data_IF_267944822815
#
_entry.id   IF_267944822815
#
_cell.length_a   1.000
_cell.length_b   1.000
_cell.length_c   1.000
_cell.angle_alpha   90.00
_cell.angle_beta   90.00
_cell.angle_gamma   90.00
#
_symmetry.space_group_name_H-M   'P 1'
#
loop_
_entity.id
_entity.type
_entity.pdbx_description
1 polymer ?
#
# COMPACT_ATOMS: atom_id res chain seq x y z
N UNK A 1 29.27 -1.39 -24.67
CA UNK A 1 28.24 -0.91 -23.63
C UNK A 1 28.37 0.50 -24.56
N UNK A 2 27.24 0.86 -24.76
CA UNK A 2 26.17 1.71 -25.25
C UNK A 2 26.28 2.84 -24.22
N UNK A 3 26.36 4.17 -24.50
CA UNK A 3 26.81 5.29 -23.89
C UNK A 3 25.07 5.75 -23.76
N UNK A 4 24.73 5.51 -22.84
CA UNK A 4 22.85 6.03 -22.40
C UNK A 4 23.06 7.31 -22.83
N UNK A 5 21.63 7.73 -23.50
CA UNK A 5 21.41 8.58 -24.08
C UNK A 5 21.17 9.74 -22.97
N UNK A 6 21.89 10.81 -22.85
CA UNK A 6 21.59 11.78 -21.40
C UNK A 6 20.44 12.87 -21.63
N UNK A 7 19.73 13.02 -22.45
CA UNK A 7 18.35 13.36 -23.22
C UNK A 7 17.39 12.88 -22.72
N UNK A 8 17.30 11.48 -22.79
CA UNK A 8 16.09 10.55 -22.07
C UNK A 8 16.13 10.42 -20.82
N UNK A 9 14.70 10.97 -20.16
CA UNK A 9 14.50 10.93 -19.27
C UNK A 9 15.02 9.17 -18.22
N UNK A 10 14.08 8.57 -19.09
CA UNK A 10 14.61 6.86 -18.47
C UNK A 10 15.83 6.52 -18.13
N UNK A 11 16.71 7.00 -19.19
CA UNK A 11 18.07 7.12 -19.17
C UNK A 11 18.99 7.69 -17.78
N UNK A 12 18.52 9.04 -17.78
CA UNK A 12 18.87 9.37 -16.57
C UNK A 12 18.16 9.19 -15.33
N UNK A 13 17.12 8.47 -15.18
CA UNK A 13 16.31 7.95 -14.30
C UNK A 13 17.47 7.02 -13.80
N UNK A 14 17.45 5.80 -14.23
CA UNK A 14 18.15 4.54 -14.20
C UNK A 14 19.69 5.30 -14.09
N UNK A 15 20.58 5.77 -14.92
CA UNK A 15 21.89 6.08 -14.23
C UNK A 15 21.92 6.72 -12.92
N UNK A 16 21.00 7.77 -12.47
CA UNK A 16 20.79 8.26 -11.09
C UNK A 16 20.93 7.02 -9.78
N UNK A 17 19.83 5.92 -9.90
CA UNK A 17 19.52 5.08 -9.24
C UNK A 17 20.84 4.27 -9.10
N UNK A 18 21.72 3.90 -10.48
CA UNK A 18 23.00 3.18 -10.20
C UNK A 18 24.28 4.52 -9.26
N UNK A 19 24.29 4.51 -9.73
CA UNK A 19 25.41 5.89 -9.46
C UNK A 19 24.65 6.46 -7.77
N UNK A 20 23.38 6.22 -7.22
CA UNK A 20 23.11 6.64 -5.55
C UNK A 20 23.82 5.77 -4.90
N UNK A 21 24.41 6.05 -3.78
CA UNK A 21 24.83 5.68 -2.55
C UNK A 21 23.87 6.03 -1.17
N UNK A 22 23.92 4.78 -0.13
CA UNK A 22 22.93 4.77 0.74
C UNK A 22 23.71 6.17 2.23
N UNK A 23 25.25 5.99 1.58
CA UNK A 23 26.11 7.24 2.72
C UNK A 23 25.29 8.58 2.23
N UNK A 24 25.16 8.87 1.10
CA UNK A 24 24.54 10.46 0.56
C UNK A 24 22.57 10.86 1.18
N UNK A 25 22.29 9.70 1.55
CA UNK A 25 21.04 9.93 2.07
C UNK A 25 20.91 9.89 3.39
N UNK A 26 20.04 11.17 3.34
CA UNK A 26 20.38 12.25 4.90
C UNK A 26 19.32 11.33 6.20
N UNK A 27 19.74 11.64 7.00
CA UNK A 27 18.87 10.92 8.34
C UNK A 27 17.22 10.77 8.53
N UNK A 28 16.90 11.67 7.94
CA UNK A 28 15.32 12.27 7.84
C UNK A 28 14.68 11.05 6.69
N UNK A 29 15.39 11.07 5.67
CA UNK A 29 14.93 9.92 5.03
C UNK A 29 15.16 8.72 5.30
N UNK A 30 16.10 8.51 5.38
CA UNK A 30 16.63 6.77 6.15
C UNK A 30 15.04 6.73 7.19
N UNK A 31 14.94 7.94 8.46
CA UNK A 31 13.67 7.15 9.27
C UNK A 31 12.81 6.80 8.60
N UNK A 32 11.87 7.68 7.43
CA UNK A 32 11.28 7.55 6.35
C UNK A 32 11.15 6.45 5.95
N UNK A 33 11.95 5.42 5.41
CA UNK A 33 12.38 4.06 4.48
C UNK A 33 11.98 3.50 5.87
N UNK A 34 12.34 3.26 7.10
CA UNK A 34 12.26 2.17 7.61
C UNK A 34 10.91 2.10 8.90
N UNK A 35 10.03 3.43 8.83
CA UNK A 35 9.50 3.41 8.81
C UNK A 35 8.21 2.90 7.92
N UNK A 36 8.19 3.04 6.83
CA UNK A 36 7.95 2.28 5.70
C UNK A 36 7.79 0.94 5.64
N UNK A 37 9.38 0.53 5.79
CA UNK A 37 9.47 -0.82 5.77
C UNK A 37 8.67 -1.32 7.19
N UNK A 38 8.61 -1.13 8.55
CA UNK A 38 7.77 -1.71 8.91
C UNK A 38 6.59 -1.43 8.93
N UNK A 39 6.30 -0.61 8.79
CA UNK A 39 4.30 -0.64 8.20
C UNK A 39 3.87 -1.66 7.02
N UNK A 40 4.72 -1.62 6.26
CA UNK A 40 4.55 -2.98 5.60
C UNK A 40 4.86 -3.93 5.71
N UNK A 41 5.57 -4.30 6.50
CA UNK A 41 6.03 -5.84 7.22
C UNK A 41 4.83 -5.90 8.39
N UNK A 42 4.24 -5.01 9.23
CA UNK A 42 3.11 -4.97 9.73
C UNK A 42 1.68 -5.39 8.95
N UNK A 43 1.88 -5.11 7.92
CA UNK A 43 0.68 -5.74 7.03
C UNK A 43 0.68 -6.40 6.78
N UNK A 44 1.63 -7.06 6.18
CA UNK A 44 2.05 -8.88 5.86
C UNK A 44 1.99 -9.44 6.96
N UNK A 45 2.09 -9.41 7.87
CA UNK A 45 1.80 -9.80 8.96
C UNK A 45 0.62 -9.72 9.52
N UNK A 46 -0.12 -8.96 9.50
CA UNK A 46 -1.70 -8.59 9.48
C UNK A 46 -2.34 -9.23 8.70
N UNK A 47 -1.88 -9.40 7.44
CA UNK A 47 -2.98 -10.63 6.06
C UNK A 47 -2.51 -11.79 5.95
N UNK A 48 -1.29 -12.25 6.65
CA UNK A 48 -1.01 -13.78 6.78
C UNK A 48 -2.26 -14.46 6.84
N UNK A 49 -2.65 -14.87 7.85
CA UNK A 49 -3.71 -14.87 8.54
C UNK A 49 -4.87 -14.94 7.51
N UNK A 50 -5.27 -14.13 6.98
CA UNK A 50 -6.36 -13.84 6.36
C UNK A 50 -7.10 -15.15 5.31
N UNK A 51 -8.31 -15.68 5.26
CA UNK A 51 -8.86 -16.40 4.87
C UNK A 51 -8.67 -16.56 3.03
N UNK A 52 -8.58 -15.21 2.89
CA UNK A 52 -8.15 -15.07 1.41
C UNK A 52 -6.43 -15.16 1.28
N UNK A 53 -5.63 -15.30 1.99
CA UNK A 53 -4.20 -15.51 1.77
C UNK A 53 -4.38 -17.08 1.72
N UNK A 54 -5.05 -17.73 2.41
CA UNK A 54 -5.40 -18.84 2.56
C UNK A 54 -5.83 -19.70 0.69
N UNK A 55 -7.01 -19.21 0.40
CA UNK A 55 -7.34 -19.04 -1.00
C UNK A 55 -6.08 -18.96 -1.99
N UNK A 56 -5.62 -18.26 -1.97
CA UNK A 56 -4.50 -17.32 -2.66
C UNK A 56 -3.28 -18.48 -3.06
N UNK A 57 -2.84 -19.33 -1.56
CA UNK A 57 -1.67 -20.36 -1.51
C UNK A 57 -2.26 -21.17 -2.36
N UNK A 58 -3.52 -21.88 -1.93
CA UNK A 58 -4.15 -23.32 -2.66
C UNK A 58 -3.82 -23.01 -4.32
N UNK A 59 -4.42 -21.82 -4.40
CA UNK A 59 -4.69 -21.67 -5.78
C UNK A 59 -3.54 -21.06 -6.57
N UNK A 60 -2.15 -21.17 -6.02
CA UNK A 60 -0.67 -21.00 -6.68
C UNK A 60 0.22 -22.30 -6.51
N UNK A 61 -0.06 -23.43 -5.52
CA UNK A 61 0.39 -24.79 -5.58
C UNK A 61 0.83 -25.21 -6.40
N UNK A 62 -0.31 -25.36 -7.45
CA UNK A 62 0.04 -25.87 -8.62
C UNK A 62 1.52 -25.26 -9.29
N UNK A 63 1.52 -24.02 -8.81
CA UNK A 63 2.51 -23.38 -10.37
C UNK A 63 3.87 -23.00 -10.25
N UNK A 64 4.38 -23.25 -8.80
CA UNK A 64 5.60 -23.34 -8.03
C UNK A 64 6.16 -23.60 -6.42
N UNK A 65 6.68 -24.53 -6.82
CA UNK A 65 7.38 -24.48 -5.36
C UNK A 65 8.57 -24.31 -5.03
N UNK A 66 9.35 -24.06 -4.02
CA UNK A 66 10.54 -23.32 -3.67
C UNK A 66 11.01 -23.60 -1.91
N UNK A 67 11.98 -22.83 -2.00
CA UNK A 67 12.17 -22.72 -0.23
C UNK A 67 12.58 -21.06 -0.17
N UNK A 68 11.80 -20.30 -0.72
CA UNK A 68 11.51 -18.71 -0.10
C UNK A 68 10.63 -19.02 0.95
N UNK A 69 10.86 -18.31 1.95
CA UNK A 69 10.01 -17.99 3.16
C UNK A 69 8.82 -17.08 2.78
N UNK A 70 7.53 -17.39 3.92
CA UNK A 70 6.27 -16.72 3.21
C UNK A 70 6.81 -16.37 4.70
N UNK A 71 6.23 -14.88 5.15
CA UNK A 71 5.99 -13.91 6.26
C UNK A 71 5.03 -14.60 6.71
N UNK A 72 4.85 -15.03 8.15
CA UNK A 72 3.84 -14.86 9.08
C UNK A 72 3.34 -16.88 8.55
N UNK A 73 3.60 -17.25 7.62
CA UNK A 73 3.70 -18.71 7.08
C UNK A 73 4.91 -19.67 6.99
N UNK A 74 4.01 -20.92 6.93
CA UNK A 74 4.63 -22.33 7.11
C UNK A 74 5.18 -22.70 5.80
N UNK A 75 4.11 -22.16 4.81
CA UNK A 75 4.32 -22.66 3.11
C UNK A 75 5.51 -21.94 2.47
N UNK A 76 6.06 -22.46 1.41
CA UNK A 76 7.08 -22.10 0.59
C UNK A 76 6.92 -22.43 -1.06
N UNK A 77 7.10 -21.36 -1.77
CA UNK A 77 7.27 -21.07 -2.83
C UNK A 77 8.34 -20.60 -3.36
N UNK A 78 8.61 -20.37 -4.88
CA UNK A 78 9.47 -19.91 -5.46
C UNK A 78 9.30 -18.77 -5.47
N UNK A 79 10.77 -17.51 -5.58
CA UNK A 79 10.74 -16.18 -5.37
C UNK A 79 9.52 -15.74 -6.13
N UNK A 80 9.10 -15.84 -7.30
CA UNK A 80 7.93 -15.42 -8.14
C UNK A 80 6.64 -15.30 -7.37
N UNK A 81 6.12 -16.37 -7.00
CA UNK A 81 4.88 -16.45 -6.12
C UNK A 81 5.22 -15.96 -4.46
N UNK A 82 6.41 -15.93 -4.39
CA UNK A 82 6.63 -14.98 -3.11
C UNK A 82 6.15 -13.88 -3.42
N UNK A 83 6.85 -13.27 -4.03
CA UNK A 83 6.34 -12.01 -4.11
C UNK A 83 5.25 -11.59 -4.14
N UNK A 84 4.46 -12.24 -5.51
CA UNK A 84 3.33 -12.27 -5.11
C UNK A 84 2.44 -11.95 -4.49
N UNK A 85 2.80 -13.68 -3.29
CA UNK A 85 1.84 -14.00 -2.28
C UNK A 85 1.94 -12.43 -1.29
N UNK A 86 3.58 -12.16 -1.10
CA UNK A 86 3.99 -11.25 0.09
C UNK A 86 2.91 -9.84 -0.38
N UNK A 87 2.95 -9.52 -1.02
CA UNK A 87 2.66 -7.97 -1.87
C UNK A 87 0.78 -8.41 -1.94
N UNK A 88 0.15 -9.53 -1.92
CA UNK A 88 -1.41 -9.66 -1.64
C UNK A 88 -1.45 -9.49 -0.63
N UNK A 89 -0.75 -10.40 0.66
CA UNK A 89 -0.60 -10.43 2.12
C UNK A 89 -0.55 -9.00 2.82
N UNK A 90 -0.11 -8.08 2.46
CA UNK A 90 0.42 -6.98 2.57
C UNK A 90 -0.95 -5.89 2.39
N UNK A 91 -1.22 -6.23 1.38
CA UNK A 91 -2.44 -5.04 1.19
C UNK A 91 -3.98 -5.64 1.33
N UNK A 92 -4.13 -6.89 1.26
CA UNK A 92 -5.81 -7.65 1.99
C UNK A 92 -6.65 -6.59 2.66
N UNK A 93 -5.61 -6.34 3.74
CA UNK A 93 -6.67 -5.07 5.01
C UNK A 93 -6.60 -4.20 4.19
N UNK A 94 -6.27 -3.84 3.25
CA UNK A 94 -6.56 -1.71 2.89
C UNK A 94 -5.88 -1.18 3.85
N UNK A 95 -4.58 -1.69 4.80
CA UNK A 95 -4.24 -0.82 6.21
C UNK A 95 -3.30 -0.40 5.71
N UNK A 96 -2.29 -0.97 4.46
CA UNK A 96 -1.03 -0.04 4.14
C UNK A 96 -1.10 1.66 3.37
N UNK A 97 0.30 1.68 3.27
CA UNK A 97 0.34 3.28 2.72
C UNK A 97 -0.15 3.85 1.62
N UNK A 98 -0.14 5.04 1.72
CA UNK A 98 -0.48 5.91 0.84
C UNK A 98 0.41 7.11 0.64
N UNK A 99 0.83 7.26 -0.92
CA UNK A 99 1.48 8.11 -1.42
C UNK A 99 0.06 9.20 -1.69
N UNK A 100 -0.21 10.48 -0.85
CA UNK A 100 -1.02 11.38 -1.22
C UNK A 100 -0.99 12.45 -2.42
N UNK A 101 -0.12 12.72 -3.31
CA UNK A 101 -0.40 13.22 -4.31
C UNK A 101 -0.74 12.21 -5.40
N UNK A 102 -0.72 11.21 -5.24
CA UNK A 102 -0.86 9.99 -6.22
C UNK A 102 -1.69 8.93 -5.81
N UNK A 103 -2.27 8.76 -4.60
CA UNK A 103 -2.99 7.47 -4.75
C UNK A 103 -2.14 6.32 -4.69
N UNK A 104 -1.09 6.21 -4.78
CA UNK A 104 0.01 4.64 -4.52
C UNK A 104 0.36 4.58 -3.42
N UNK A 105 0.02 3.33 -3.16
CA UNK A 105 0.54 2.24 -2.17
C UNK A 105 2.18 1.90 -2.28
N UNK A 106 2.82 2.65 -2.10
CA UNK A 106 3.82 2.48 -2.28
C UNK A 106 5.06 1.33 -2.05
N UNK A 107 5.05 0.85 -0.36
CA UNK A 107 5.59 -0.02 0.14
C UNK A 107 5.11 -1.63 -0.37
N UNK A 108 4.08 -1.54 -0.47
CA UNK A 108 3.59 -3.12 -1.45
C UNK A 108 3.91 -3.80 -2.00
N UNK A 109 4.49 -3.18 -3.09
CA UNK A 109 5.17 -3.47 -3.89
C UNK A 109 6.85 -4.19 -4.16
N UNK A 110 7.55 -2.34 -3.69
CA UNK A 110 8.89 -2.93 -3.48
C UNK A 110 8.99 -4.07 -2.75
N UNK A 111 8.30 -3.96 -1.10
CA UNK A 111 9.24 -4.30 -0.44
C UNK A 111 9.28 -6.09 -0.59
N UNK A 112 7.84 -6.26 -1.01
CA UNK A 112 7.64 -7.89 -1.41
C UNK A 112 8.47 -8.70 -2.65
N UNK A 113 8.93 -7.38 -3.44
CA UNK A 113 9.88 -8.06 -4.28
C UNK A 113 11.00 -8.57 -3.81
N UNK A 114 11.89 -7.05 -3.08
CA UNK A 114 12.78 -7.21 -2.20
C UNK A 114 12.76 -8.63 -0.94
N UNK A 115 11.66 -8.69 -0.55
CA UNK A 115 11.64 -10.08 0.56
C UNK A 115 11.69 -11.46 -0.63
N UNK A 116 11.01 -11.13 -1.38
CA UNK A 116 11.25 -12.46 -2.32
C UNK A 116 12.83 -12.68 -2.70
N UNK A 117 13.58 -11.63 -3.26
CA UNK A 117 14.97 -11.71 -4.00
C UNK A 117 16.10 -12.26 -2.75
N UNK A 118 15.74 -10.98 -1.47
CA UNK A 118 16.89 -11.51 -0.52
C UNK A 118 16.63 -13.33 -0.04
N UNK A 119 15.14 -13.65 -0.41
CA UNK A 119 15.31 -15.52 0.17
C UNK A 119 16.41 -16.05 -0.88
N UNK A 120 16.74 -15.62 -1.40
CA UNK A 120 17.75 -16.55 -2.62
C UNK A 120 19.29 -15.92 -2.26
N UNK A 121 19.35 -14.77 -1.97
CA UNK A 121 20.79 -14.36 -1.88
C UNK A 121 20.85 -13.35 -0.11
N UNK A 122 22.25 -13.32 0.08
CA UNK A 122 22.54 -12.67 1.27
C UNK A 122 22.50 -11.22 1.03
N UNK A 123 21.62 -10.43 1.44
CA UNK A 123 21.06 -8.70 1.16
C UNK A 123 21.24 -8.68 3.08
N UNK A 124 22.08 -7.54 3.07
CA UNK A 124 22.14 -6.14 4.01
C UNK A 124 21.21 -5.48 4.22
N UNK A 125 20.84 -5.15 5.64
CA UNK A 125 19.36 -4.59 5.80
C UNK A 125 19.92 -2.99 5.18
N UNK A 126 21.23 -1.80 5.01
CA UNK A 126 21.30 -1.22 4.76
C UNK A 126 20.98 -1.68 2.70
N UNK A 127 21.94 -2.19 2.31
CA UNK A 127 21.16 -2.80 0.74
C UNK A 127 20.09 -2.43 0.53
N UNK A 128 18.98 -3.33 1.71
CA UNK A 128 17.47 -3.54 1.22
C UNK A 128 16.48 -2.14 1.42
N UNK A 129 17.19 -1.05 2.80
CA UNK A 129 16.61 -0.21 2.77
C UNK A 129 17.02 0.78 1.57
N UNK A 130 18.07 0.77 0.84
CA UNK A 130 18.41 1.83 -0.08
C UNK A 130 17.65 1.16 -1.73
N UNK A 131 17.66 0.24 -1.94
CA UNK A 131 17.14 -0.47 -2.83
C UNK A 131 15.32 -0.19 -3.02
N UNK A 132 15.00 -0.39 -1.83
CA UNK A 132 13.17 0.15 -1.32
C UNK A 132 13.07 1.42 -1.33
N UNK A 133 13.94 2.25 -0.97
CA UNK A 133 13.62 3.69 -1.05
C UNK A 133 13.74 4.18 -2.27
N UNK A 134 14.90 3.17 -3.43
CA UNK A 134 15.10 3.76 -4.72
C UNK A 134 13.66 3.31 -5.20
N UNK A 135 13.48 2.66 -4.79
CA UNK A 135 11.79 1.67 -6.28
C UNK A 135 10.71 2.53 -5.42
N UNK A 136 10.36 2.75 -4.25
CA UNK A 136 9.37 4.11 -4.06
C UNK A 136 9.51 5.13 -4.72
N UNK A 137 10.87 5.68 -4.84
CA UNK A 137 11.17 7.34 -5.25
C UNK A 137 10.56 6.67 -6.64
N UNK A 138 11.33 5.92 -7.58
CA UNK A 138 10.79 5.94 -9.24
C UNK A 138 9.42 5.77 -9.15
N UNK A 139 8.58 5.11 -8.50
CA UNK A 139 7.09 4.71 -8.81
C UNK A 139 6.35 5.93 -8.47
N UNK A 140 6.71 6.59 -7.13
CA UNK A 140 5.94 7.06 -7.16
C UNK A 140 6.25 8.47 -8.25
N UNK A 141 7.00 8.67 -8.75
CA UNK A 141 7.70 9.93 -9.63
C UNK A 141 7.42 9.55 -11.17
N UNK A 142 7.11 8.38 -11.17
CA UNK A 142 6.37 7.42 -12.09
C UNK A 142 4.88 7.83 -12.27
N UNK A 143 4.39 7.76 -11.29
CA UNK A 143 2.92 8.00 -10.66
C UNK A 143 2.66 9.61 -11.22
N UNK A 144 3.49 9.98 -10.39
CA UNK A 144 3.26 11.76 -10.27
C UNK A 144 3.31 12.42 -12.37
N UNK A 145 4.20 11.32 -13.13
CA UNK A 145 4.17 11.80 -14.64
C UNK A 145 2.56 11.69 -14.93
N UNK A 146 2.23 10.62 -14.91
CA UNK A 146 0.75 10.07 -15.44
C UNK A 146 -0.24 10.16 -14.18
N UNK A 147 -0.31 11.47 -13.92
CA UNK A 147 -1.54 11.61 -12.44
C UNK A 147 -1.81 13.12 -12.98
N UNK A 148 -3.09 13.28 -12.92
CA UNK A 148 -4.50 12.82 -12.52
C UNK A 148 -5.42 11.78 -13.24
N UNK A 149 -4.97 12.36 -14.48
CA UNK A 149 -5.65 11.26 -15.80
C UNK A 149 -5.72 9.82 -15.94
N UNK A 150 -4.31 9.49 -15.48
CA UNK A 150 -4.40 7.90 -15.29
C UNK A 150 -5.51 7.25 -14.65
N UNK A 151 -5.79 8.07 -13.47
CA UNK A 151 -7.19 6.80 -12.30
C UNK A 151 -8.17 7.09 -12.94
N UNK A 152 -8.30 8.23 -14.19
CA UNK A 152 -9.73 8.42 -14.57
C UNK A 152 -10.07 7.76 -15.44
N UNK A 153 -9.21 7.00 -16.08
CA UNK A 153 -8.98 5.98 -17.47
C UNK A 153 -9.56 4.87 -16.34
N UNK A 154 -9.52 4.54 -15.67
CA UNK A 154 -9.33 3.56 -14.89
C UNK A 154 -8.69 2.38 -14.47
N UNK A 155 -7.11 2.87 -14.75
CA UNK A 155 -5.72 1.89 -14.01
C UNK A 155 -5.80 2.44 -12.42
N UNK A 156 -5.45 1.61 -12.19
CA UNK A 156 -5.14 1.35 -10.84
C UNK A 156 -3.42 1.39 -10.86
N UNK A 157 -3.45 2.96 -10.33
CA UNK A 157 -2.00 3.55 -10.57
C UNK A 157 -0.81 2.33 -9.36
N UNK A 158 -1.53 2.18 -8.07
CA UNK A 158 -0.37 1.08 -7.58
C UNK A 158 -0.02 -0.07 -8.36
N UNK A 159 -0.96 -0.78 -9.03
CA UNK A 159 -0.38 -1.90 -9.83
C UNK A 159 0.55 -1.23 -11.05
N UNK A 160 -0.19 -0.46 -11.56
CA UNK A 160 0.62 0.29 -13.10
C UNK A 160 2.07 0.48 -13.26
N UNK A 161 2.13 1.38 -11.61
CA UNK A 161 3.36 2.04 -11.52
C UNK A 161 4.32 1.40 -10.62
N UNK A 162 3.85 0.34 -9.72
CA UNK A 162 4.64 -0.33 -8.81
C UNK A 162 5.25 -1.26 -9.05
N UNK A 163 5.15 -1.87 -10.37
CA UNK A 163 5.82 -2.92 -11.03
C UNK A 163 7.53 -2.05 -11.54
N UNK A 164 7.62 -1.11 -11.83
CA UNK A 164 8.56 -0.14 -12.12
C UNK A 164 9.34 0.07 -10.44
N UNK A 165 8.82 0.60 -9.91
CA UNK A 165 9.08 0.26 -8.24
C UNK A 165 10.33 -0.72 -7.96
N UNK A 166 9.13 -2.06 -8.11
CA UNK A 166 9.77 -3.66 -7.82
C UNK A 166 10.77 -3.78 -8.58
N UNK A 167 11.07 -3.44 -10.26
CA UNK A 167 11.73 -3.70 -11.30
C UNK A 167 13.40 -2.93 -11.08
N UNK A 168 13.06 -1.86 -9.94
CA UNK A 168 13.55 -0.71 -9.64
C UNK A 168 15.03 -1.33 -8.65
N UNK A 169 13.83 -1.46 -7.59
CA UNK A 169 14.67 -2.38 -5.98
C UNK A 169 15.27 -3.47 -6.25
N UNK A 170 14.60 -4.18 -7.23
CA UNK A 170 15.39 -5.68 -7.42
C UNK A 170 16.56 -5.70 -8.31
N UNK A 171 16.84 -4.57 -9.45
CA UNK A 171 17.49 -4.74 -10.37
C UNK A 171 18.26 -3.84 -9.43
N UNK A 172 18.60 -3.25 -8.52
CA UNK A 172 19.51 -2.46 -7.40
C UNK A 172 20.45 -3.59 -6.71
N UNK A 173 19.70 -4.11 -5.91
CA UNK A 173 20.47 -5.68 -5.85
C UNK A 173 20.82 -6.39 -6.29
N UNK A 174 20.45 -6.37 -8.03
CA UNK A 174 21.19 -7.21 -8.52
C UNK A 174 22.24 -6.57 -9.43
N UNK A 175 22.43 -5.81 -8.78
CA UNK A 175 23.48 -4.77 -9.69
C UNK A 175 23.76 -4.45 -10.53
N UNK A 176 22.51 -4.63 -11.26
CA UNK A 176 22.56 -4.27 -13.20
C UNK A 176 23.32 -2.66 -13.63
N UNK A 177 23.79 -3.16 -14.12
CA UNK A 177 24.28 -1.95 -15.60
C UNK A 177 23.16 -0.94 -15.72
N UNK A 178 23.86 0.26 -16.15
CA UNK A 178 22.38 1.07 -16.51
C UNK A 178 21.82 0.75 -17.84
N UNK A 179 22.09 0.68 -18.42
CA UNK A 179 21.81 -0.43 -19.77
C UNK A 179 20.90 -1.53 -19.51
N UNK A 180 20.98 -2.59 -18.29
CA UNK A 180 19.73 -3.47 -17.79
C UNK A 180 19.42 -2.92 -17.28
N UNK A 181 19.48 -1.53 -16.38
CA UNK A 181 18.00 -1.38 -15.76
C UNK A 181 17.62 -0.60 -16.24
N UNK A 182 17.71 -0.43 -17.88
CA UNK A 182 16.56 0.66 -18.56
C UNK A 182 15.95 -0.90 -18.96
N UNK A 183 16.51 -2.10 -19.57
CA UNK A 183 15.98 -3.05 -20.02
C UNK A 183 14.94 -3.06 -18.94
N UNK A 184 15.24 -3.92 -17.68
CA UNK A 184 14.06 -3.94 -16.47
C UNK A 184 13.30 -3.08 -16.59
N UNK A 185 13.03 -1.63 -16.73
CA UNK A 185 12.11 -0.54 -16.83
C UNK A 185 11.07 -1.36 -17.91
N UNK A 186 11.71 -1.62 -18.94
CA UNK A 186 10.96 -2.34 -20.68
C UNK A 186 10.27 -3.25 -20.21
N UNK A 187 10.93 -4.48 -19.86
CA UNK A 187 9.90 -5.60 -19.38
C UNK A 187 8.99 -5.26 -18.72
N UNK A 188 9.48 -4.43 -17.68
CA UNK A 188 8.29 -3.66 -16.26
C UNK A 188 7.05 -3.29 -16.98
N UNK A 189 7.00 -2.25 -17.88
CA UNK A 189 5.83 -1.46 -18.78
C UNK A 189 5.65 -2.46 -19.89
N UNK A 190 5.90 -3.44 -20.25
CA UNK A 190 5.62 -4.19 -21.38
C UNK A 190 4.06 -5.48 -20.16
N UNK A 191 4.36 -5.33 -19.16
CA UNK A 191 3.92 -6.41 -17.68
C UNK A 191 2.64 -5.72 -16.71
N UNK A 192 2.87 -4.04 -17.34
CA UNK A 192 1.97 -2.99 -16.74
C UNK A 192 0.61 -3.13 -16.60
N UNK A 193 0.03 -3.39 -15.68
CA UNK A 193 -1.35 -3.47 -15.72
C UNK A 193 -2.42 -3.56 -14.13
N UNK A 194 -3.79 -3.25 -14.32
CA UNK A 194 -4.83 -3.25 -12.85
C UNK A 194 -5.27 -2.37 -13.83
N UNK A 195 -6.75 -2.94 -12.90
CA UNK A 195 -8.08 -2.02 -12.94
C UNK A 195 -8.44 -1.51 -11.57
N UNK A 196 -8.87 -0.35 -12.17
CA UNK A 196 -10.03 0.35 -10.40
C UNK A 196 -11.33 -0.60 -10.40
N UNK A 197 -11.69 -0.87 -11.12
CA UNK A 197 -13.09 -1.84 -11.94
C UNK A 197 -12.69 -3.27 -10.81
N UNK A 198 -11.42 -3.61 -9.84
CA UNK A 198 -11.32 -4.29 -9.39
C UNK A 198 -11.81 -4.09 -7.59
N UNK A 199 -11.82 -2.82 -7.64
CA UNK A 199 -11.63 -2.25 -6.19
C UNK A 199 -12.80 -2.82 -5.23
N UNK A 200 -12.70 -3.67 -4.16
CA UNK A 200 -13.88 -4.04 -3.34
C UNK A 200 -13.89 -5.94 -3.37
N UNK A 201 -13.21 -6.06 -4.07
CA UNK A 201 -12.69 -7.70 -4.44
C UNK A 201 -11.33 -8.05 -3.67
N UNK A 202 -10.72 -9.81 -3.98
CA UNK A 202 -9.39 -10.04 -3.55
C UNK A 202 -8.86 -9.67 -5.12
N UNK A 203 -9.42 -9.25 -6.12
CA UNK A 203 -8.42 -8.84 -7.69
C UNK A 203 -7.67 -7.82 -7.03
N UNK A 204 -8.33 -6.44 -6.65
CA UNK A 204 -8.03 -5.11 -6.10
C UNK A 204 -6.33 -5.33 -5.46
N UNK A 205 -6.15 -6.35 -4.34
CA UNK A 205 -4.88 -6.55 -4.10
C UNK A 205 -4.27 -7.46 -4.82
N UNK A 206 -4.92 -8.45 -5.96
CA UNK A 206 -3.91 -9.25 -7.30
C UNK A 206 -3.29 -8.46 -8.27
N UNK A 207 -3.52 -6.94 -8.41
CA UNK A 207 -2.85 -6.29 -9.05
C UNK A 207 -1.82 -6.16 -8.40
N UNK A 208 -1.38 -5.67 -7.12
CA UNK A 208 -0.31 -5.18 -6.76
C UNK A 208 0.97 -6.27 -6.19
N UNK A 209 -0.23 -7.37 -6.62
CA UNK A 209 0.91 -8.85 -6.11
C UNK A 209 0.93 -9.01 -7.70
N UNK A 210 0.59 -8.63 -8.91
CA UNK A 210 1.12 -8.76 -9.94
C UNK A 210 2.29 -8.14 -10.44
N UNK A 211 2.30 -6.62 -9.87
CA UNK A 211 2.91 -5.93 -10.11
C UNK A 211 4.70 -5.95 -8.92
N UNK A 212 4.42 -6.63 -8.15
CA UNK A 212 5.58 -7.21 -7.39
C UNK A 212 6.48 -8.37 -8.12
N UNK A 213 5.78 -9.59 -8.42
CA UNK A 213 6.38 -10.22 -9.44
C UNK A 213 6.17 -10.10 -10.73
N UNK A 214 5.70 -9.47 -11.19
CA UNK A 214 6.61 -8.91 -12.64
C UNK A 214 7.77 -8.21 -12.79
N UNK A 215 7.30 -7.14 -11.72
CA UNK A 215 8.67 -6.24 -11.46
C UNK A 215 10.08 -7.20 -11.03
N UNK A 216 10.12 -8.07 -10.15
CA UNK A 216 11.21 -8.77 -9.53
C UNK A 216 11.39 -9.84 -11.35
N UNK A 217 10.84 -10.27 -12.18
CA UNK A 217 11.09 -11.19 -13.05
C UNK A 217 11.31 -10.05 -14.26
N UNK A 218 10.73 -9.07 -14.45
CA UNK A 218 11.25 -7.60 -15.62
C UNK A 218 13.05 -7.77 -15.04
N UNK A 219 13.51 -7.97 -13.96
CA UNK A 219 15.36 -7.39 -13.18
C UNK A 219 15.95 -8.84 -13.74
N UNK A 220 15.27 -10.31 -13.59
CA UNK A 220 15.83 -11.56 -13.93
C UNK A 220 16.42 -11.32 -15.42
N UNK A 221 15.24 -10.95 -16.00
CA UNK A 221 14.97 -11.12 -17.77
C UNK A 221 16.23 -10.22 -18.22
N UNK A 222 16.20 -8.42 -17.58
CA UNK A 222 17.12 -7.94 -17.88
C UNK A 222 18.79 -8.22 -17.86
N UNK A 223 18.94 -8.70 -16.50
CA UNK A 223 20.01 -9.52 -16.14
C UNK A 223 20.98 -10.39 -17.13
N UNK A 224 19.94 -11.07 -17.81
CA UNK A 224 20.52 -12.11 -18.57
C UNK A 224 20.67 -11.73 -20.06
N UNK A 225 20.28 -10.28 -20.39
CA UNK A 225 20.61 -9.15 -21.03
C UNK A 225 19.35 -9.67 -22.53
N UNK A 226 18.39 -9.67 -22.08
CA UNK A 226 16.95 -10.19 -22.80
C UNK A 226 16.38 -8.91 -22.85
N UNK A 227 16.92 -8.13 -24.43
CA UNK A 227 16.82 -6.75 -24.04
C UNK A 227 14.96 -6.25 -24.22
N UNK A 228 14.74 -4.67 -24.07
CA UNK A 228 13.36 -4.24 -24.17
C UNK A 228 13.96 -2.68 -24.38
N UNK A 229 12.99 -1.87 -25.03
CA UNK A 229 12.98 -0.51 -24.92
C UNK A 229 13.48 0.23 -23.94
N UNK A 230 14.52 1.17 -23.82
CA UNK A 230 15.55 1.41 -22.88
C UNK A 230 14.70 2.73 -22.54
N UNK A 231 13.42 3.17 -23.56
CA UNK A 231 13.20 4.22 -23.24
C UNK A 231 11.61 4.52 -23.32
N UNK A 232 11.50 3.42 -22.57
CA UNK A 232 10.09 3.15 -22.52
C UNK A 232 8.78 3.76 -21.73
N UNK A 233 9.52 4.92 -21.13
CA UNK A 233 8.52 5.98 -20.74
C UNK A 233 8.26 7.32 -21.29
N UNK A 234 9.12 7.45 -21.82
CA UNK A 234 8.74 8.61 -22.90
C UNK A 234 8.55 8.26 -24.49
N UNK A 235 9.27 6.79 -24.83
CA UNK A 235 8.71 6.70 -26.46
C UNK A 235 7.17 6.82 -26.77
N UNK A 236 7.12 6.85 -27.97
CA UNK A 236 6.59 6.70 -28.90
C UNK A 236 5.15 5.35 -28.60
N UNK A 237 4.27 5.88 -28.17
CA UNK A 237 3.13 4.49 -27.90
C UNK A 237 4.03 3.77 -26.32
N UNK A 238 4.60 4.58 -25.58
CA UNK A 238 5.82 4.11 -24.46
C UNK A 238 4.03 4.43 -23.44
N UNK A 239 4.78 4.20 -21.89
CA UNK A 239 4.15 3.82 -20.61
C UNK A 239 3.63 5.25 -20.46
N UNK A 240 3.80 6.26 -20.33
CA UNK A 240 3.28 8.00 -20.38
C UNK A 240 2.17 7.97 -21.28
N UNK A 241 2.35 7.96 -22.43
CA UNK A 241 1.35 8.34 -23.54
C UNK A 241 0.43 7.67 -23.09
N UNK A 242 0.61 6.06 -23.33
CA UNK A 242 -0.21 5.44 -23.70
C UNK A 242 -1.40 5.37 -22.17
N UNK A 243 -0.82 4.83 -21.40
CA UNK A 243 -1.69 4.86 -20.23
C UNK A 243 -1.68 5.86 -19.65
N UNK A 244 -0.74 7.32 -19.27
CA UNK A 244 -0.87 8.85 -19.03
C UNK A 244 -2.27 9.20 -19.60
N UNK A 245 -2.37 10.48 -19.50
CA UNK A 245 -3.46 11.98 -20.14
C UNK A 245 -2.52 12.69 -21.03
N UNK A 246 -0.82 12.47 -20.86
CA UNK A 246 0.11 13.61 -21.01
C UNK A 246 1.26 12.81 -21.43
N UNK A 247 2.53 13.03 -22.94
CA UNK A 247 3.63 12.85 -22.76
C UNK A 247 4.00 12.90 -21.39
N UNK A 248 5.57 12.55 -21.52
CA UNK A 248 6.39 12.49 -20.16
C UNK A 248 6.74 13.86 -20.02
N UNK A 249 6.72 14.14 -19.12
CA UNK A 249 8.12 15.50 -19.04
C UNK A 249 9.02 15.56 -17.77
N UNK A 250 9.93 16.68 -17.95
CA UNK A 250 11.22 16.52 -17.29
C UNK A 250 10.88 16.54 -16.01
N UNK A 251 9.89 16.68 -15.19
CA UNK A 251 9.43 16.01 -14.06
C UNK A 251 9.85 15.17 -13.17
N UNK A 252 9.97 14.21 -14.16
CA UNK A 252 10.26 13.22 -13.67
C UNK A 252 11.95 12.93 -12.87
N UNK A 253 12.36 13.21 -13.53
CA UNK A 253 13.95 13.54 -12.92
C UNK A 253 14.21 14.58 -12.36
N UNK A 254 13.47 16.08 -11.97
CA UNK A 254 13.71 17.15 -11.21
C UNK A 254 13.88 16.53 -9.45
N UNK A 255 14.83 17.19 -9.16
CA UNK A 255 15.34 17.08 -7.99
C UNK A 255 15.92 16.02 -7.07
N UNK A 256 16.21 14.81 -8.54
CA UNK A 256 16.58 13.24 -7.90
C UNK A 256 17.71 13.72 -6.88
N UNK A 257 17.89 12.68 -5.75
CA UNK A 257 18.67 12.26 -4.61
C UNK A 257 18.51 13.99 -3.32
N UNK A 258 17.89 15.14 -4.31
CA UNK A 258 17.76 16.10 -3.27
C UNK A 258 16.09 16.36 -2.44
N UNK A 259 15.06 16.25 -3.35
CA UNK A 259 13.92 16.32 -2.98
C UNK A 259 12.93 14.77 -3.15
N UNK A 260 12.97 13.94 -2.34
CA UNK A 260 12.48 12.64 -1.97
C UNK A 260 11.24 12.53 -2.05
N UNK A 261 10.45 12.26 -2.92
CA UNK A 261 8.61 12.30 -3.26
C UNK A 261 8.59 11.30 -2.20
N UNK A 262 8.84 9.87 -2.67
CA UNK A 262 8.59 9.05 -1.49
C UNK A 262 8.36 9.63 0.12
N UNK A 263 9.31 10.64 -0.06
CA UNK A 263 8.91 11.04 1.72
C UNK A 263 7.33 11.35 1.90
N UNK A 264 6.78 12.12 0.55
CA UNK A 264 5.10 12.38 1.00
C UNK A 264 4.24 10.67 1.72
N UNK A 265 4.80 9.95 1.96
CA UNK A 265 3.81 8.69 1.84
C UNK A 265 3.43 8.69 3.23
N UNK A 266 2.52 7.84 3.13
CA UNK A 266 1.55 8.13 4.64
C UNK A 266 1.06 6.65 4.89
N UNK A 267 0.92 6.68 6.51
CA UNK A 267 0.67 5.10 7.14
C UNK A 267 -0.71 5.49 7.49
N UNK A 268 -2.02 4.57 6.80
CA UNK A 268 -3.10 4.52 7.19
C UNK A 268 -3.51 4.48 8.93
N UNK A 269 -3.82 5.36 9.19
CA UNK A 269 -4.72 5.54 10.71
C UNK A 269 -6.14 3.86 11.10
N UNK A 270 -6.91 3.82 9.72
CA UNK A 270 -7.89 3.01 9.81
C UNK A 270 -7.75 1.47 8.54
N UNK A 271 -8.04 0.61 8.49
CA UNK A 271 -7.83 -0.32 7.75
C UNK A 271 -8.87 -0.40 6.39
N UNK A 272 -9.00 0.65 6.12
CA UNK A 272 -9.94 1.22 4.69
C UNK A 272 -9.73 2.08 3.85
N UNK A 273 -10.47 2.23 3.06
CA UNK A 273 -10.24 3.44 1.86
C UNK A 273 -10.39 4.74 2.46
N UNK A 274 -9.20 6.07 2.53
CA UNK A 274 -9.02 7.34 2.97
C UNK A 274 -9.91 7.93 2.92
N UNK A 275 -11.46 7.88 2.23
CA UNK A 275 -12.50 8.52 1.45
C UNK A 275 -13.42 8.44 3.17
N UNK A 276 -13.17 7.44 3.42
CA UNK A 276 -13.54 7.07 5.22
C UNK A 276 -13.22 8.03 6.57
N UNK A 277 -11.77 8.51 6.68
CA UNK A 277 -11.43 8.55 7.62
C UNK A 277 -11.52 9.91 7.81
N UNK A 278 -11.93 11.08 7.25
CA UNK A 278 -12.73 12.14 8.19
C UNK A 278 -13.89 11.82 8.59
N UNK A 279 -14.57 10.96 8.25
CA UNK A 279 -15.69 10.42 9.16
C UNK A 279 -15.03 9.67 10.13
N UNK A 280 -14.75 8.85 9.89
CA UNK A 280 -14.23 7.96 11.62
C UNK A 280 -13.76 8.64 12.17
N UNK A 281 -13.03 9.67 12.10
CA UNK A 281 -12.24 11.07 13.29
C UNK A 281 -13.96 11.43 13.80
N UNK A 282 -14.75 12.15 12.75
CA UNK A 282 -15.61 12.64 13.51
C UNK A 282 -16.44 11.88 14.53
N UNK A 283 -16.91 10.57 14.06
CA UNK A 283 -17.28 9.26 15.22
C UNK A 283 -16.49 9.30 16.02
N UNK A 284 -15.41 8.66 16.14
CA UNK A 284 -14.47 8.34 17.08
C UNK A 284 -14.39 9.80 18.37
N UNK A 285 -14.39 11.07 17.66
CA UNK A 285 -14.40 11.74 18.33
C UNK A 285 -15.65 11.91 19.15
N UNK A 286 -16.76 11.98 18.42
CA UNK A 286 -18.67 11.76 19.49
C UNK A 286 -18.39 10.70 20.12
N UNK A 287 -17.67 9.47 19.93
CA UNK A 287 -17.84 8.45 20.69
C UNK A 287 -16.93 8.29 21.76
N UNK A 288 -15.87 9.45 22.38
CA UNK A 288 -15.05 9.39 22.87
C UNK A 288 -15.41 9.88 24.24
N UNK A 289 -16.49 11.09 23.91
CA UNK A 289 -17.23 11.11 25.07
C UNK A 289 -18.70 11.29 25.54
N UNK A 290 -19.28 10.05 25.19
CA UNK A 290 -20.50 9.60 24.38
C UNK A 290 -21.79 10.35 26.17
N UNK A 291 -22.83 10.91 25.44
CA UNK A 291 -23.47 11.69 26.41
C UNK A 291 -24.93 11.17 25.88
N UNK A 292 -25.05 10.15 25.17
CA UNK A 292 -26.36 9.30 24.65
C UNK A 292 -25.93 7.97 24.64
N UNK A 293 -27.41 7.49 24.48
CA UNK A 293 -27.03 5.61 23.78
C UNK A 293 -27.54 5.50 23.09
N UNK A 294 -26.86 4.52 22.10
CA UNK A 294 -26.87 4.29 20.93
C UNK A 294 -28.42 3.59 20.17
N UNK A 295 -29.56 3.47 21.20
CA UNK A 295 -30.56 3.19 21.04
C UNK A 295 -31.71 4.70 20.79
N UNK A 296 -30.94 5.44 21.11
CA UNK A 296 -31.83 7.03 21.45
C UNK A 296 -31.36 7.66 20.01
N UNK A 297 -30.55 7.12 18.96
CA UNK A 297 -30.21 7.82 17.87
C UNK A 297 -31.47 7.42 17.08
N UNK A 298 -32.17 8.76 16.70
CA UNK A 298 -33.20 8.57 15.15
C UNK A 298 -32.52 8.71 14.14
N UNK A 299 -31.51 9.61 13.70
CA UNK A 299 -31.07 9.31 12.01
C UNK A 299 -29.49 9.84 12.32
N UNK A 300 -28.67 9.63 11.42
CA UNK A 300 -27.39 10.39 11.00
C UNK A 300 -27.40 10.59 10.08
N UNK A 301 -26.38 11.57 9.84
CA UNK A 301 -26.01 12.10 8.56
C UNK A 301 -24.41 12.84 8.47
N UNK A 302 -24.36 12.03 7.20
CA UNK A 302 -22.96 12.14 6.82
C UNK A 302 -23.01 12.88 5.43
N UNK A 303 -22.60 14.52 5.96
CA UNK A 303 -21.95 15.00 4.59
C UNK A 303 -20.57 14.80 3.84
N UNK A 304 -20.38 14.82 2.90
CA UNK A 304 -18.86 14.65 2.14
C UNK A 304 -18.90 14.73 1.13
N UNK A 305 -17.73 14.63 0.64
CA UNK A 305 -17.40 15.32 -1.09
C UNK A 305 -18.23 13.95 -2.14
N UNK A 306 -18.68 14.24 -3.01
CA UNK A 306 -19.35 13.54 -3.96
C UNK A 306 -18.36 12.13 -4.58
N UNK A 307 -17.32 12.37 -4.27
CA UNK A 307 -16.49 10.93 -4.85
C UNK A 307 -16.78 9.79 -3.43
N UNK A 308 -16.30 10.40 -2.16
CA UNK A 308 -16.85 9.68 -1.12
C UNK A 308 -18.46 9.03 -1.66
N UNK A 309 -19.31 9.68 -1.54
CA UNK A 309 -20.63 9.30 -2.24
C UNK A 309 -20.43 7.98 -3.03
N UNK A 310 -19.87 8.62 -4.61
CA UNK A 310 -20.04 7.99 -5.52
C UNK A 310 -18.78 6.47 -5.18
N UNK A 311 -17.69 6.40 -4.13
CA UNK A 311 -17.24 4.90 -3.98
C UNK A 311 -17.40 4.53 -2.57
N UNK A 312 -18.21 5.16 -1.64
CA UNK A 312 -18.10 3.98 -0.53
C UNK A 312 -20.35 4.71 -0.25
N UNK A 313 -20.88 5.00 -0.90
CA UNK A 313 -21.88 4.69 -0.13
C UNK A 313 -22.54 3.20 -0.53
N UNK A 314 -22.41 2.23 0.80
CA UNK A 314 -22.76 1.02 0.81
C UNK A 314 -23.79 0.64 2.10
N UNK A 315 -24.96 0.94 2.09
CA UNK A 315 -25.21 0.15 3.28
C UNK A 315 -25.03 -0.95 3.50
N UNK A 316 -25.10 -2.29 3.03
CA UNK A 316 -25.44 -3.43 3.10
C UNK A 316 -23.83 -4.24 1.99
N UNK A 317 -22.61 -3.52 2.96
CA UNK A 317 -21.57 -4.54 2.60
C UNK A 317 -21.98 -5.73 3.04
N UNK A 318 -21.56 -6.79 1.85
CA UNK A 318 -21.98 -8.07 2.28
C UNK A 318 -20.51 -8.87 3.13
N UNK A 319 -19.26 -8.19 3.21
CA UNK A 319 -18.31 -8.91 3.57
C UNK A 319 -17.32 -7.90 4.19
N UNK A 320 -16.29 -8.30 4.65
CA UNK A 320 -14.93 -7.11 5.27
C UNK A 320 -14.21 -6.41 4.21
N UNK A 321 -14.24 -7.27 2.73
CA UNK A 321 -13.46 -6.37 1.33
C UNK A 321 -14.41 -4.73 1.44
N UNK A 322 -16.37 -5.52 1.34
CA UNK A 322 -16.98 -4.13 1.12
C UNK A 322 -17.23 -3.25 2.26
N UNK A 323 -16.79 -4.36 3.16
CA UNK A 323 -16.81 -3.41 4.95
C UNK A 323 -15.63 -1.77 4.31
N UNK A 324 -15.01 -1.50 4.22
CA UNK A 324 -13.32 -1.16 3.94
C UNK A 324 -14.29 -0.52 2.71
N UNK A 325 -15.11 -0.45 2.28
CA UNK A 325 -15.55 0.68 1.09
C UNK A 325 -16.87 1.17 1.72
N UNK A 326 -17.64 0.55 2.71
CA UNK A 326 -18.72 1.44 3.41
C UNK A 326 -18.31 2.76 4.19
N UNK A 327 -19.06 3.90 3.94
CA UNK A 327 -18.96 4.86 5.10
C UNK A 327 -20.26 4.39 6.07
N UNK A 328 -20.99 3.79 5.73
CA UNK A 328 -22.40 3.31 6.70
C UNK A 328 -21.88 2.66 7.50
N UNK A 329 -21.18 2.02 7.46
CA UNK A 329 -19.84 0.69 8.11
C UNK A 329 -19.28 1.62 8.74
N UNK A 330 -18.88 2.28 8.50
CA UNK A 330 -17.34 3.03 9.20
C UNK A 330 -18.11 3.83 10.72
N UNK A 331 -18.79 4.60 10.52
CA UNK A 331 -19.75 5.23 10.59
C UNK A 331 -20.37 4.21 12.45
N UNK A 332 -21.46 3.40 12.28
CA UNK A 332 -22.01 2.20 12.99
C UNK A 332 -20.61 1.86 13.83
N UNK A 333 -19.80 1.23 13.13
CA UNK A 333 -18.50 0.40 13.81
C UNK A 333 -17.77 1.53 15.43
N UNK A 334 -17.80 2.89 14.12
CA UNK A 334 -17.11 3.80 15.24
C UNK A 334 -17.83 4.52 16.33
N UNK A 335 -19.28 4.03 16.38
CA UNK A 335 -20.19 4.98 17.03
C UNK A 335 -20.84 4.00 18.32
N UNK A 336 -20.85 2.73 18.14
CA UNK A 336 -20.89 1.23 18.61
C UNK A 336 -19.86 0.84 19.51
N UNK A 337 -18.88 1.02 19.03
CA UNK A 337 -17.43 0.18 19.65
C UNK A 337 -16.58 1.20 20.10
N UNK A 338 -16.56 2.46 19.76
CA UNK A 338 -15.62 3.76 19.82
C UNK A 338 -14.49 3.19 19.00
N UNK A 339 -14.09 2.35 18.59
CA UNK A 339 -12.76 2.13 17.42
C UNK A 339 -12.72 1.40 16.22
N UNK A 340 -12.18 1.66 14.95
CA UNK A 340 -12.32 1.14 13.96
C UNK A 340 -10.95 0.45 13.57
N UNK A 341 -10.64 -0.57 13.89
CA UNK A 341 -9.05 -1.48 14.16
C UNK A 341 -9.26 -2.39 13.33
N UNK A 342 -8.53 -3.28 12.43
CA UNK A 342 -8.74 -4.35 11.80
C UNK A 342 -9.88 -5.36 12.19
N UNK A 343 -9.57 -5.31 13.41
CA UNK A 343 -10.93 -6.69 13.60
C UNK A 343 -12.51 -6.27 13.10
N UNK A 344 -12.61 -4.88 13.21
CA UNK A 344 -13.82 -3.55 12.97
C UNK A 344 -14.49 -4.08 11.50
N UNK A 345 -13.59 -4.38 10.76
CA UNK A 345 -13.78 -4.65 9.31
C UNK A 345 -13.43 -6.16 8.63
N UNK A 346 -14.07 -7.01 9.50
CA UNK A 346 -13.73 -8.27 8.84
C UNK A 346 -15.16 -9.09 8.44
N UNK A 347 -15.43 -10.16 8.27
CA UNK A 347 -16.77 -10.40 8.09
C UNK A 347 -17.58 -10.56 8.32
N UNK A 348 -16.78 -10.87 10.07
CA UNK A 348 -18.07 -11.01 11.13
C UNK A 348 -18.63 -10.15 11.45
N UNK A 349 -17.65 -8.88 11.72
CA UNK A 349 -18.25 -7.62 12.02
C UNK A 349 -19.05 -6.93 11.10
N UNK A 350 -18.89 -7.26 9.52
CA UNK A 350 -20.13 -6.82 8.57
C UNK A 350 -21.26 -7.21 8.64
N UNK A 351 -21.08 -9.01 9.12
CA UNK A 351 -22.66 -9.55 9.23
C UNK A 351 -23.03 -9.36 10.61
N UNK A 352 -22.71 -8.76 11.44
CA UNK A 352 -23.14 -8.25 12.58
C UNK A 352 -24.62 -7.56 12.84
N UNK A 353 -25.59 -8.25 13.33
CA UNK A 353 -26.88 -7.54 13.13
C UNK A 353 -27.46 -6.27 14.32
N UNK A 354 -26.01 -6.08 15.15
CA UNK A 354 -26.26 -4.32 15.88
C UNK A 354 -25.64 -3.54 14.80
N UNK A 355 -24.36 -3.73 14.13
CA UNK A 355 -23.74 -2.92 13.05
C UNK A 355 -24.85 -2.75 11.82
N UNK A 356 -25.65 -3.97 11.83
CA UNK A 356 -26.60 -3.76 10.49
C UNK A 356 -27.77 -2.77 10.86
N UNK A 357 -28.30 -2.90 12.03
CA UNK A 357 -29.23 -1.91 12.22
C UNK A 357 -29.02 -0.83 12.84
N UNK A 358 -27.33 -0.39 12.86
CA UNK A 358 -27.13 0.83 12.78
C UNK A 358 -27.11 1.65 11.80
N UNK A 359 -26.76 0.53 10.65
CA UNK A 359 -26.16 1.33 9.23
C UNK A 359 -28.01 1.83 8.33
N UNK A 360 -28.77 1.52 8.93
CA UNK A 360 -30.05 1.32 8.54
C UNK A 360 -30.19 3.26 8.60
N UNK A 361 -29.70 3.69 9.97
CA UNK A 361 -30.43 4.81 10.25
C UNK A 361 -29.41 5.85 9.75
N UNK A 362 -28.34 5.85 8.94
CA UNK A 362 -27.39 6.34 8.62
C UNK A 362 -27.71 6.76 7.08
N UNK A 363 -27.54 8.82 6.10
CA UNK A 363 -27.76 8.62 5.40
C UNK A 363 -26.65 9.43 4.81
N UNK A 364 -26.16 9.45 3.56
CA UNK A 364 -25.03 10.12 2.89
C UNK A 364 -25.71 11.16 2.19
N UNK A 365 -24.82 12.47 2.43
CA UNK A 365 -25.31 13.50 1.38
C UNK A 365 -23.94 13.87 0.71
N UNK A 366 -23.59 13.91 -0.52
CA UNK A 366 -22.74 14.59 -1.32
C UNK A 366 -23.10 16.13 -1.15
N UNK A 367 -21.40 16.75 -0.92
CA UNK A 367 -21.64 18.40 -1.08
C UNK A 367 -20.09 18.75 -1.77
N UNK A 368 -20.24 19.52 -2.81
CA UNK A 368 -19.00 19.66 -3.63
C UNK A 368 -18.13 20.62 -3.26
N UNK A 369 -18.96 21.32 -2.20
CA UNK A 369 -17.87 22.32 -1.36
C UNK A 369 -16.86 21.87 -0.38
N UNK A 370 -17.14 20.65 -0.02
CA UNK A 370 -16.53 19.82 0.81
C UNK A 370 -15.04 19.61 0.24
N UNK A 371 -13.93 18.88 0.66
CA UNK A 371 -12.72 18.76 -0.03
C UNK A 371 -12.82 17.17 0.26
N UNK A 372 -11.85 16.11 -0.17
CA UNK A 372 -11.92 14.73 -0.23
C UNK A 372 -11.66 14.64 1.81
N UNK A 373 -10.69 15.48 2.21
CA UNK A 373 -10.29 15.33 3.66
C UNK A 373 -11.14 15.95 4.81
N UNK A 374 -12.47 16.34 4.05
CA UNK A 374 -13.67 16.72 5.08
C UNK A 374 -14.70 16.19 4.85
N UNK A 375 -15.28 15.97 6.66
CA UNK A 375 -16.55 15.44 6.66
C UNK A 375 -17.35 15.93 7.59
N UNK A 376 -19.01 16.16 7.35
CA UNK A 376 -19.34 16.52 8.53
C UNK A 376 -20.55 15.26 9.12
N UNK A 377 -20.65 15.24 10.70
CA UNK A 377 -21.31 13.45 10.98
C UNK A 377 -22.69 14.86 11.99
N UNK A 378 -23.71 14.46 11.51
CA UNK A 378 -24.81 14.92 12.34
C UNK A 378 -25.86 14.36 12.79
N UNK A 379 -25.71 13.87 14.06
CA UNK A 379 -26.21 12.80 14.73
C UNK A 379 -27.92 13.52 15.20
N UNK A 380 -28.80 12.88 15.27
CA UNK A 380 -30.42 13.35 15.80
C UNK A 380 -31.26 12.32 16.87
N UNK A 381 -31.20 12.80 17.78
CA UNK A 381 -31.51 12.22 19.35
C UNK A 381 -32.60 12.03 18.73
N UNK A 382 -34.14 10.98 19.68
CA UNK A 382 -35.30 11.08 19.86
C UNK A 382 -36.11 12.38 20.75
N UNK A 383 -34.81 12.33 21.15
CA UNK A 383 -35.01 13.50 22.42
C UNK A 383 -35.05 15.11 21.95
N UNK A 384 -34.56 15.41 20.26
CA UNK A 384 -34.96 15.90 19.53
C UNK A 384 -33.27 17.35 20.08
N UNK A 385 -32.11 16.35 20.81
CA UNK A 385 -30.86 17.01 20.65
C UNK A 385 -30.48 16.68 19.47
N UNK A 386 -29.60 17.53 19.18
CA UNK A 386 -28.68 17.36 17.68
C UNK A 386 -27.10 17.54 18.03
N UNK A 387 -26.37 16.59 17.29
CA UNK A 387 -24.80 16.62 17.97
C UNK A 387 -24.29 16.69 16.63
N UNK A 388 -23.76 17.66 16.53
CA UNK A 388 -22.70 17.58 15.04
C UNK A 388 -21.10 18.01 15.13
N UNK A 389 -20.48 17.25 14.93
CA UNK A 389 -18.70 17.11 14.54
C UNK A 389 -18.45 17.68 12.60
N UNK A 390 -17.94 18.44 12.96
CA UNK A 390 -16.92 18.52 11.48
C UNK A 390 -15.82 18.13 11.59
N UNK A 391 -14.84 17.51 10.04
CA UNK A 391 -13.26 17.27 10.60
C UNK A 391 -13.10 18.14 9.25
N UNK A 392 -12.10 18.92 9.36
CA UNK A 392 -11.63 20.15 8.30
C UNK A 392 -9.69 19.48 8.54
N UNK A 393 -8.95 19.17 7.19
CA UNK A 393 -8.15 19.02 6.34
C UNK A 393 -7.43 17.76 7.12
N UNK A 394 -6.41 17.33 6.36
CA UNK A 394 -5.47 16.00 6.84
C UNK A 394 -4.78 15.61 8.01
N UNK A 395 -5.22 14.44 8.30
CA UNK A 395 -4.59 13.73 9.32
C UNK A 395 -3.24 14.02 9.40
N UNK A 396 -2.19 14.67 10.37
CA UNK A 396 -1.14 14.53 11.18
C UNK A 396 -0.84 13.01 10.48
N UNK A 397 0.88 12.90 10.28
CA UNK A 397 1.71 11.93 10.14
C UNK A 397 1.27 10.96 11.27
N UNK A 398 1.34 9.86 10.66
CA UNK A 398 0.85 8.90 12.26
C UNK A 398 2.79 8.82 12.92
N UNK A 399 2.84 9.44 14.22
CA UNK A 399 3.77 9.00 15.07
C UNK A 399 4.75 7.36 15.02
N UNK A 400 5.91 7.38 15.42
CA UNK A 400 6.46 6.07 15.50
C UNK A 400 5.84 5.52 17.00
N UNK A 401 5.41 6.08 17.49
CA UNK A 401 4.52 5.02 18.65
C UNK A 401 3.46 4.67 18.72
N UNK A 402 2.53 5.30 17.82
CA UNK A 402 1.27 5.02 16.95
C UNK A 402 1.60 3.61 15.65
N UNK A 403 2.83 3.61 14.95
CA UNK A 403 2.99 2.91 14.38
C UNK A 403 3.78 1.35 14.98
N UNK A 404 4.58 1.99 15.56
CA UNK A 404 4.66 0.62 16.78
C UNK A 404 3.20 -0.22 17.71
N UNK A 405 2.61 0.40 18.22
CA UNK A 405 0.78 0.31 18.33
C UNK A 405 0.32 -0.94 17.21
N UNK A 406 0.33 -0.15 16.28
CA UNK A 406 -0.30 -0.25 14.84
C UNK A 406 0.58 -1.87 14.98
N UNK A 407 1.75 -1.89 14.64
CA UNK A 407 2.69 -2.83 14.29
C UNK A 407 2.20 -4.67 15.35
N UNK A 408 1.95 -4.33 16.53
CA UNK A 408 1.67 -5.30 17.38
C UNK A 408 0.23 -5.82 17.41
N UNK A 409 -0.74 -4.61 17.35
CA UNK A 409 -2.02 -4.83 16.77
C UNK A 409 -2.07 -6.08 15.50
N UNK A 410 -1.36 -5.86 14.53
CA UNK A 410 -1.45 -6.49 13.28
C UNK A 410 -0.73 -7.97 13.22
N UNK A 411 0.28 -8.04 14.04
CA UNK A 411 0.66 -8.97 14.35
C UNK A 411 0.14 -9.58 15.65
N UNK A 412 -0.61 -9.77 16.42
CA UNK A 412 -1.64 -10.10 17.41
C UNK A 412 -3.01 -10.78 16.56
N UNK A 413 -3.30 -9.80 15.14
CA UNK A 413 -3.80 -10.00 14.45
C UNK A 413 -3.61 -11.27 13.47
N UNK A 414 -2.89 -11.40 12.53
CA UNK A 414 -2.37 -12.24 11.48
C UNK A 414 -1.78 -12.96 11.50
N UNK A 415 -0.76 -12.91 12.75
CA UNK A 415 0.44 -13.87 13.23
C UNK A 415 0.61 -14.05 14.42
N UNK A 416 -0.45 -14.27 15.08
CA UNK A 416 -0.35 -14.61 16.91
C UNK A 416 0.86 -15.14 17.52
N UNK A 417 1.49 -15.96 16.45
CA UNK A 417 2.70 -16.87 17.31
C UNK A 417 3.88 -16.34 16.83
N UNK A 418 3.90 -15.17 16.46
CA UNK A 418 5.58 -14.29 16.56
C UNK A 418 4.98 -13.13 17.76
N UNK A 419 6.51 -13.13 18.06
CA UNK A 419 6.86 -12.26 19.59
C UNK A 419 6.72 -11.27 18.27
N UNK A 420 6.01 -9.97 18.76
CA UNK A 420 5.85 -8.12 17.99
C UNK A 420 6.94 -7.52 18.96
N UNK A 421 7.56 -7.64 19.81
CA UNK A 421 8.20 -7.28 20.76
C UNK A 421 9.62 -7.09 20.34
N UNK A 422 9.80 -8.46 20.39
CA UNK A 422 11.36 -8.97 19.64
C UNK A 422 11.57 -8.58 18.25
N UNK A 423 10.15 -8.58 17.37
CA UNK A 423 10.35 -7.92 15.64
C UNK A 423 10.91 -6.51 15.52
N UNK A 424 10.22 -6.19 16.86
CA UNK A 424 10.64 -4.29 16.97
C UNK A 424 11.64 -4.15 17.12
N UNK A 425 12.65 -4.79 18.23
CA UNK A 425 14.09 -4.80 18.69
C UNK A 425 14.48 -5.18 17.15
N UNK A 426 14.58 -6.13 16.51
CA UNK A 426 15.23 -6.11 15.54
C UNK A 426 15.17 -5.61 14.46
N UNK A 427 13.83 -4.96 13.52
CA UNK A 427 13.47 -3.55 13.53
C UNK A 427 14.48 -2.47 13.47
N UNK A 428 14.24 -2.17 15.08
CA UNK A 428 15.56 -1.14 15.27
C UNK A 428 16.49 -1.24 14.92
N UNK A 429 17.14 -2.64 14.80
CA UNK A 429 18.42 -2.45 14.17
C UNK A 429 18.85 -3.09 12.52
N UNK A 430 17.39 -2.76 12.33
CA UNK A 430 17.44 -3.49 10.24
C UNK A 430 18.56 -3.43 9.66
N UNK A 431 18.70 -1.75 9.85
CA UNK A 431 20.18 -1.53 8.71
C UNK A 431 21.56 -1.88 9.46
N UNK A 432 21.71 -2.37 10.46
CA UNK A 432 23.05 -3.22 10.50
C UNK A 432 22.99 -4.61 10.50
N UNK A 433 21.80 -5.57 9.98
CA UNK A 433 22.17 -6.74 9.76
C UNK A 433 22.53 -7.18 8.90
N UNK A 434 23.47 -8.65 8.91
CA UNK A 434 23.89 -9.15 7.48
C UNK A 434 23.04 -9.14 6.87
N UNK A 435 22.10 -10.03 7.05
CA UNK A 435 21.09 -10.73 5.97
C UNK A 435 19.89 -10.79 6.66
N UNK A 436 19.04 -9.72 5.63
CA UNK A 436 17.09 -9.72 5.24
C UNK A 436 16.56 -11.20 5.83
N UNK A 437 17.15 -11.84 5.46
CA UNK A 437 16.13 -13.69 5.45
C UNK A 437 16.19 -14.01 6.40
N UNK A 438 16.93 -13.41 7.69
CA UNK A 438 16.93 -13.41 9.08
C UNK A 438 15.79 -13.18 9.96
N UNK A 439 15.62 -11.97 9.47
CA UNK A 439 14.37 -11.49 10.04
C UNK A 439 12.75 -12.40 9.69
N UNK A 440 13.12 -12.72 8.39
CA UNK A 440 11.85 -13.22 7.43
C UNK A 440 11.76 -14.40 8.73
N UNK A 441 12.92 -15.04 8.89
CA UNK A 441 12.81 -16.90 9.31
C UNK A 441 11.84 -16.63 10.60
N UNK A 442 12.10 -15.35 11.56
CA UNK A 442 11.70 -15.20 13.18
C UNK A 442 9.79 -15.05 12.83
N UNK A 443 9.49 -15.01 11.73
CA UNK A 443 7.96 -14.90 11.34
C UNK A 443 7.16 -16.00 10.89
N UNK A 444 7.79 -16.94 10.40
CA UNK A 444 7.38 -18.58 10.06
C UNK A 444 7.21 -19.08 11.21
N UNK A 445 5.62 -19.60 11.36
CA UNK A 445 4.82 -20.33 11.23
C UNK A 445 5.92 -21.86 11.84
N UNK A 446 6.32 -22.43 13.42
CA UNK A 446 6.80 -23.80 13.65
C UNK A 446 5.17 -24.14 13.33
N UNK A 447 5.57 -25.57 12.62
CA UNK A 447 4.13 -26.33 12.50
C UNK A 447 4.39 -27.42 13.76
#
# INVERSE_FOLDING_TARGET
>A
MKILDDTSPTHALVQWVVDSQWADIDVTTKKSVASSWMNWLSCALGGAGNPASDRLIRALAPFGHGDALLVGRAEKFDPANTALIHAFTSNILDYDDTHWPTGIHPAGTVASALVAWASQTIVSGEDFLHAFLLGMEVECRIGLAVSPGHYERGWHITATCGVFGAAIAVGRLMRLEPQQMAWALGHAATQSGGLVASLGTMAKSLNIAHAARNGLVASQLARHCITANDRVLEARFGFSEVMGSRPLDEGLCVGLGQNWVASQNTFKPYPCGFLLHPTLDACLTIADAPNFAMEDIERITVTVHPLSQLRADRIHPVDGLEAKLSLQHAVAIALLWGEAGVRNFTDDAANDLVVHACREKIRLIADERLNTDEARVVIHLQSGRVITRAISGAQPPMSQKALERKFRELVAFGAPHCNSDELLETLARFPQMANVSDLIAMTVSQS
#
